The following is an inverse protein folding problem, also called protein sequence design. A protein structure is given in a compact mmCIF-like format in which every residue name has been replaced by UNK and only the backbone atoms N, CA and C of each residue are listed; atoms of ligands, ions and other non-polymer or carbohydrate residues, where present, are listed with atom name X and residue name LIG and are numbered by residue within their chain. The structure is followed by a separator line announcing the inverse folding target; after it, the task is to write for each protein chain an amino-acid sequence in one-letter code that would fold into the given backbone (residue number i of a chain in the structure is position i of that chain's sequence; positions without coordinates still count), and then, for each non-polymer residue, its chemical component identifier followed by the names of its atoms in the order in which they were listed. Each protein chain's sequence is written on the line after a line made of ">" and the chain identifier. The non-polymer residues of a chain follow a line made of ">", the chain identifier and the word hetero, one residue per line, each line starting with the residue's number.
data_IF_975308328143
#
_entry.id   IF_975308328143
#
_cell.length_a   1.000
_cell.length_b   1.000
_cell.length_c   1.000
_cell.angle_alpha   90.00
_cell.angle_beta   90.00
_cell.angle_gamma   90.00
#
_symmetry.space_group_name_H-M   'P 1'
#
loop_
_entity.id
_entity.type
_entity.pdbx_description
1 polymer ?
#
# COMPACT_ATOMS: atom_id res chain seq x y z
N UNK A 1 -45.44 25.49 33.57
CA UNK A 1 -45.57 23.87 33.03
C UNK A 1 -45.16 24.39 30.96
N UNK A 2 -44.33 24.39 30.62
CA UNK A 2 -43.83 24.80 29.73
C UNK A 2 -42.99 23.91 28.83
N UNK A 3 -43.82 23.09 28.11
CA UNK A 3 -43.05 21.73 27.59
C UNK A 3 -43.05 21.74 25.98
N UNK A 4 -41.42 21.92 25.98
CA UNK A 4 -40.78 22.63 24.56
C UNK A 4 -39.63 21.70 24.66
N UNK A 5 -39.96 20.27 23.90
CA UNK A 5 -39.36 19.36 22.98
C UNK A 5 -38.14 19.70 22.66
N UNK A 6 -36.96 19.70 23.45
CA UNK A 6 -35.40 19.66 22.63
C UNK A 6 -34.95 18.15 21.64
N UNK A 7 -35.97 18.34 21.06
CA UNK A 7 -35.89 17.18 20.09
C UNK A 7 -34.48 17.68 19.20
N UNK A 8 -33.22 16.48 19.19
CA UNK A 8 -32.65 15.70 18.05
C UNK A 8 -31.81 17.00 17.15
N UNK A 9 -30.46 17.01 17.69
CA UNK A 9 -29.78 16.30 16.96
C UNK A 9 -28.23 16.01 17.36
N UNK A 10 -27.43 14.85 17.69
CA UNK A 10 -26.15 15.16 18.05
C UNK A 10 -25.05 15.81 16.78
N UNK A 11 -24.28 16.30 16.99
CA UNK A 11 -23.32 17.11 15.40
C UNK A 11 -23.42 15.63 14.50
N UNK A 12 -24.15 15.26 13.85
CA UNK A 12 -23.34 14.84 12.69
C UNK A 12 -23.04 15.31 11.66
N UNK A 13 -21.75 15.33 11.02
CA UNK A 13 -21.42 15.86 10.25
C UNK A 13 -20.17 17.13 10.94
N UNK A 14 -18.66 16.51 10.71
CA UNK A 14 -18.37 16.08 9.72
C UNK A 14 -16.96 15.05 10.86
N UNK A 15 -16.57 13.90 10.67
CA UNK A 15 -15.04 13.56 10.85
C UNK A 15 -14.39 14.12 10.28
N UNK A 16 -13.40 14.79 10.65
CA UNK A 16 -12.56 15.74 9.45
C UNK A 16 -12.16 14.82 8.36
N UNK A 17 -12.09 14.87 7.70
CA UNK A 17 -12.48 14.08 5.61
C UNK A 17 -11.07 14.36 5.79
N UNK A 18 -10.27 12.83 6.01
CA UNK A 18 -9.16 12.58 5.34
C UNK A 18 -9.55 10.92 5.66
N UNK A 19 -9.79 10.59 5.63
CA UNK A 19 -9.52 8.57 5.00
C UNK A 19 -8.79 8.97 3.51
N UNK A 20 -8.29 9.86 3.80
CA UNK A 20 -6.52 8.86 3.07
C UNK A 20 -6.20 7.63 4.00
N UNK A 21 -7.48 6.93 4.02
CA UNK A 21 -7.88 5.52 4.64
C UNK A 21 -5.91 5.22 4.53
N UNK A 22 -5.45 4.87 6.01
CA UNK A 22 -3.92 4.70 6.26
C UNK A 22 -3.77 3.23 5.44
N UNK A 23 -4.04 3.19 4.17
CA UNK A 23 -3.71 2.02 3.21
C UNK A 23 -2.53 1.50 3.77
N UNK A 24 -1.53 2.15 3.95
CA UNK A 24 -0.55 1.67 4.64
C UNK A 24 -0.14 0.94 6.08
N UNK A 25 -1.22 1.11 6.77
CA UNK A 25 -1.46 0.32 7.94
C UNK A 25 -2.39 -0.65 7.60
N UNK A 26 -2.84 -0.75 6.81
CA UNK A 26 -3.78 -2.13 6.25
C UNK A 26 -2.91 -2.92 5.59
N UNK A 27 -1.65 -2.78 4.75
CA UNK A 27 -0.70 -3.61 4.12
C UNK A 27 -0.29 -4.01 5.27
N UNK A 28 -0.90 -5.74 5.14
CA UNK A 28 0.36 -6.83 6.21
C UNK A 28 1.41 -6.79 5.32
N UNK A 29 2.22 -7.47 5.96
CA UNK A 29 3.80 -7.53 5.54
C UNK A 29 3.79 -8.80 4.54
N UNK A 30 2.77 -9.56 4.87
CA UNK A 30 2.71 -10.70 3.95
C UNK A 30 2.42 -10.24 2.26
N UNK A 31 1.84 -8.97 2.27
CA UNK A 31 1.74 -8.29 1.10
C UNK A 31 2.36 -7.36 0.22
N UNK A 32 2.84 -6.57 1.24
CA UNK A 32 4.56 -6.25 0.84
C UNK A 32 5.81 -7.54 0.07
N UNK A 33 5.23 -8.45 1.21
CA UNK A 33 6.53 -9.63 0.52
C UNK A 33 6.22 -10.46 -0.82
N UNK A 34 4.70 -10.40 -1.17
CA UNK A 34 3.84 -10.85 -1.94
C UNK A 34 4.47 -10.13 -3.26
N UNK A 35 4.65 -8.43 -3.07
CA UNK A 35 5.29 -7.78 -4.25
C UNK A 35 6.52 -7.54 -4.37
N UNK A 36 7.31 -7.94 -3.86
CA UNK A 36 8.76 -7.97 -3.77
C UNK A 36 8.92 -9.08 -4.60
N UNK A 37 8.33 -10.47 -4.38
CA UNK A 37 8.16 -11.96 -4.44
C UNK A 37 7.79 -11.87 -6.14
N UNK A 38 7.10 -11.13 -6.54
CA UNK A 38 5.94 -10.68 -7.92
C UNK A 38 7.37 -10.07 -8.59
N UNK A 39 8.18 -9.21 -8.39
CA UNK A 39 9.19 -8.15 -8.76
C UNK A 39 10.22 -8.73 -9.09
N UNK A 40 10.79 -9.71 -8.10
CA UNK A 40 11.77 -10.65 -8.20
C UNK A 40 11.52 -11.86 -9.20
N UNK A 41 10.40 -12.42 -9.28
CA UNK A 41 10.44 -13.13 -10.70
C UNK A 41 10.42 -12.78 -11.73
N UNK A 42 9.87 -11.35 -12.09
CA UNK A 42 9.87 -10.38 -13.39
C UNK A 42 11.25 -10.76 -13.77
N UNK A 43 12.14 -9.95 -12.68
CA UNK A 43 13.14 -9.41 -12.73
C UNK A 43 14.43 -10.92 -13.28
N UNK A 44 13.82 -11.83 -12.60
CA UNK A 44 14.65 -13.44 -13.12
C UNK A 44 14.15 -13.71 -14.44
N UNK A 45 13.06 -13.27 -15.01
CA UNK A 45 12.83 -14.05 -16.50
C UNK A 45 13.45 -12.85 -17.25
N UNK A 46 13.23 -11.48 -17.06
CA UNK A 46 14.12 -11.02 -18.07
C UNK A 46 15.50 -10.31 -17.90
N UNK A 47 15.87 -10.47 -16.74
CA UNK A 47 17.66 -10.18 -16.63
C UNK A 47 18.25 -11.24 -16.56
N UNK A 48 19.50 -11.29 -17.53
CA UNK A 48 20.61 -12.59 -17.28
C UNK A 48 21.00 -12.30 -15.74
N UNK A 49 21.32 -13.39 -15.01
CA UNK A 49 21.72 -12.67 -13.46
C UNK A 49 23.36 -13.88 -13.17
N UNK A 50 24.08 -13.54 -12.56
CA UNK A 50 25.50 -14.33 -12.24
C UNK A 50 25.59 -15.14 -10.96
N UNK A 51 25.32 -16.23 -10.74
CA UNK A 51 25.54 -16.89 -9.79
C UNK A 51 24.50 -16.18 -8.41
N UNK A 52 25.13 -16.18 -7.04
CA UNK A 52 24.54 -15.94 -6.35
C UNK A 52 24.49 -14.41 -5.70
N UNK A 53 25.20 -13.68 -6.95
CA UNK A 53 25.80 -12.08 -6.52
C UNK A 53 24.49 -11.48 -7.40
N UNK A 54 24.53 -12.04 -8.48
CA UNK A 54 23.04 -11.36 -9.15
C UNK A 54 21.88 -11.92 -8.67
N UNK A 55 21.64 -12.78 -7.83
CA UNK A 55 20.22 -13.09 -7.79
C UNK A 55 20.44 -11.93 -6.44
N UNK A 56 21.74 -11.99 -5.54
CA UNK A 56 21.50 -10.70 -4.53
C UNK A 56 21.10 -9.06 -4.81
N UNK A 57 21.90 -9.00 -6.04
CA UNK A 57 21.50 -7.83 -6.78
C UNK A 57 19.91 -7.81 -6.79
N UNK A 58 19.28 -8.54 -7.71
CA UNK A 58 18.05 -8.47 -8.12
C UNK A 58 17.12 -8.42 -7.13
N UNK A 59 17.29 -8.96 -5.54
CA UNK A 59 16.74 -8.75 -4.73
C UNK A 59 17.04 -7.46 -4.05
N UNK A 60 18.18 -6.86 -4.01
CA UNK A 60 18.19 -5.55 -3.61
C UNK A 60 17.20 -4.14 -4.61
N UNK A 61 17.55 -4.66 -6.01
CA UNK A 61 16.20 -4.04 -6.59
C UNK A 61 14.97 -4.17 -6.49
N UNK A 62 14.60 -5.43 -6.52
CA UNK A 62 13.02 -5.79 -5.81
C UNK A 62 12.82 -5.11 -4.75
N UNK A 63 13.19 -4.91 -3.85
CA UNK A 63 12.65 -4.28 -2.48
C UNK A 63 12.85 -2.75 -2.58
N UNK A 64 14.13 -1.98 -3.33
CA UNK A 64 14.14 -0.73 -3.47
C UNK A 64 12.99 -0.39 -4.30
N UNK A 65 12.67 -1.10 -5.35
CA UNK A 65 11.38 -0.73 -5.87
C UNK A 65 10.10 -0.89 -5.45
N UNK A 66 9.53 -2.03 -4.51
CA UNK A 66 8.52 -1.71 -3.88
C UNK A 66 8.79 -0.73 -2.47
N UNK A 67 9.72 -0.02 -2.01
CA UNK A 67 9.68 0.96 -1.22
C UNK A 67 9.19 1.72 -2.16
N UNK A 68 10.29 2.12 -3.36
CA UNK A 68 9.98 3.37 -3.81
C UNK A 68 8.00 3.20 -4.45
N UNK A 69 7.94 2.09 -4.80
CA UNK A 69 6.00 2.30 -4.93
C UNK A 69 5.16 2.52 -3.65
N UNK A 70 5.74 1.45 -2.51
CA UNK A 70 5.35 2.45 -1.49
C UNK A 70 5.12 3.67 -0.92
N UNK A 71 6.10 3.97 -1.22
CA UNK A 71 6.28 5.59 -0.77
C UNK A 71 5.49 6.54 -1.43
N UNK A 72 5.80 6.12 -2.92
CA UNK A 72 5.29 7.28 -4.09
C UNK A 72 3.26 6.81 -4.03
N UNK A 73 2.84 5.67 -4.19
CA UNK A 73 1.49 5.93 -3.70
C UNK A 73 1.32 6.47 -2.44
N UNK A 74 -0.17 7.72 -3.37
CA UNK A 74 -0.89 8.40 -2.17
C UNK A 74 -2.26 7.35 -1.76
N UNK A 75 -2.57 6.33 -2.39
CA UNK A 75 -3.56 5.51 -2.13
C UNK A 75 -3.48 4.39 -2.45
N UNK A 76 -4.26 2.94 -1.84
CA UNK A 76 -4.00 2.10 -2.05
C UNK A 76 -4.48 1.19 -3.73
N UNK A 77 -4.65 1.65 -4.31
CA UNK A 77 -5.84 1.71 -5.84
C UNK A 77 -4.35 1.63 -6.97
N UNK A 78 -2.67 2.13 -6.64
CA UNK A 78 -1.75 2.03 -7.28
C UNK A 78 -0.86 0.75 -7.02
N UNK A 79 -1.09 0.32 -6.07
CA UNK A 79 -0.04 -0.61 -5.52
C UNK A 79 -0.77 -2.17 -6.44
N UNK A 80 -2.30 -2.29 -6.40
CA UNK A 80 -2.71 -3.39 -6.50
C UNK A 80 -2.43 -3.49 -7.88
N UNK A 81 -2.90 -2.36 -8.84
CA UNK A 81 -3.24 -2.27 -10.02
C UNK A 81 -2.22 -2.62 -11.40
N UNK A 82 -1.07 -2.18 -10.84
CA UNK A 82 0.29 -1.77 -11.51
C UNK A 82 1.25 -3.13 -11.56
N UNK A 83 0.39 -4.58 -11.24
CA UNK A 83 1.52 -5.30 -10.87
C UNK A 83 1.11 -6.63 -11.42
N UNK A 84 0.31 -6.47 -12.63
CA UNK A 84 -0.99 -7.49 -13.05
C UNK A 84 -0.14 -7.98 -14.49
#
# INVERSE_FOLDING_TARGET
>A
MDTNNWRSTPPSGEPPMDTTDNWRTHLQPDSRQRIVNKIMDTLKRHLPFSGQDGLNELNKIAVRFEEKIFTAATSQVIIESDVL
#
